data_IF_158759090100
#
_entry.id   IF_158759090100
#
_cell.length_a   1.000
_cell.length_b   1.000
_cell.length_c   1.000
_cell.angle_alpha   90.00
_cell.angle_beta   90.00
_cell.angle_gamma   90.00
#
_symmetry.space_group_name_H-M   'P 1'
#
loop_
_entity.id
_entity.type
_entity.pdbx_description
1 polymer ?
#
# COMPACT_ATOMS: atom_id res chain seq x y z
N UNK A 1 -9.00 -7.16 -37.35
CA UNK A 1 -8.74 -7.07 -35.73
C UNK A 1 -8.59 -8.33 -35.14
N UNK A 2 -6.84 -8.47 -34.69
CA UNK A 2 -6.57 -9.66 -33.99
C UNK A 2 -7.32 -10.06 -33.19
N UNK A 3 -7.33 -10.78 -32.69
CA UNK A 3 -7.90 -11.89 -31.10
C UNK A 3 -6.75 -11.54 -30.27
N UNK A 4 -7.24 -11.70 -29.36
CA UNK A 4 -5.71 -11.31 -28.25
C UNK A 4 -4.59 -12.45 -28.10
N UNK A 5 -5.10 -13.66 -28.48
CA UNK A 5 -3.62 -14.77 -28.83
C UNK A 5 -3.30 -14.23 -29.86
N UNK A 6 -3.69 -14.23 -31.17
CA UNK A 6 -3.33 -13.72 -32.38
C UNK A 6 -2.62 -12.58 -32.18
N UNK A 7 -2.60 -11.54 -31.59
CA UNK A 7 -2.32 -10.14 -31.08
C UNK A 7 -0.99 -10.84 -30.82
N UNK A 8 -0.61 -11.47 -29.17
CA UNK A 8 0.42 -11.98 -28.81
C UNK A 8 1.25 -12.59 -29.74
N UNK A 9 0.83 -13.72 -30.37
CA UNK A 9 1.40 -14.08 -31.58
C UNK A 9 2.35 -13.56 -32.86
N UNK A 10 1.81 -12.54 -32.75
CA UNK A 10 1.97 -11.13 -33.80
C UNK A 10 3.38 -10.79 -33.18
N UNK A 11 2.66 -10.39 -31.86
CA UNK A 11 4.01 -9.52 -31.01
C UNK A 11 5.39 -10.67 -31.03
N UNK A 12 5.14 -11.39 -30.41
CA UNK A 12 6.34 -12.81 -30.03
C UNK A 12 6.77 -12.74 -31.66
N UNK A 13 6.42 -13.22 -32.79
CA UNK A 13 6.92 -13.06 -34.06
C UNK A 13 7.66 -11.78 -34.72
N UNK A 14 7.41 -10.78 -34.11
CA UNK A 14 7.77 -9.18 -35.07
C UNK A 14 8.57 -8.34 -33.80
N UNK A 15 8.47 -8.78 -32.54
CA UNK A 15 9.07 -7.72 -32.04
C UNK A 15 11.17 -7.60 -31.68
N UNK A 16 11.34 -8.57 -32.30
CA UNK A 16 12.82 -8.84 -32.46
C UNK A 16 13.16 -7.75 -33.52
N UNK A 17 12.67 -7.94 -34.68
CA UNK A 17 12.41 -7.18 -35.77
C UNK A 17 12.88 -5.52 -35.35
N UNK A 18 12.05 -5.09 -34.33
CA UNK A 18 12.24 -3.29 -33.85
C UNK A 18 13.23 -3.09 -32.99
N UNK A 19 13.79 -4.45 -32.40
CA UNK A 19 15.13 -4.18 -31.87
C UNK A 19 16.26 -3.73 -32.60
N UNK A 20 17.45 -3.26 -31.35
CA UNK A 20 19.03 -3.21 -31.95
C UNK A 20 19.20 -4.69 -31.71
N UNK A 21 20.64 -4.65 -32.92
CA UNK A 21 21.48 -5.96 -33.51
C UNK A 21 21.88 -6.96 -31.93
N UNK A 22 21.62 -6.64 -30.67
CA UNK A 22 22.21 -6.65 -29.42
C UNK A 22 20.90 -7.89 -29.33
N UNK A 23 19.84 -7.52 -29.88
CA UNK A 23 18.55 -8.80 -29.28
C UNK A 23 18.10 -9.73 -30.77
N UNK A 24 19.22 -9.52 -31.64
CA UNK A 24 18.83 -10.61 -32.39
C UNK A 24 18.86 -11.80 -32.60
N UNK A 25 19.53 -12.76 -31.12
CA UNK A 25 18.97 -14.00 -30.33
C UNK A 25 18.56 -13.96 -29.18
N UNK A 26 17.89 -12.54 -28.50
CA UNK A 26 16.97 -12.45 -27.75
C UNK A 26 15.76 -13.60 -26.99
N UNK A 27 15.74 -13.85 -25.63
CA UNK A 27 14.62 -14.44 -25.76
C UNK A 27 13.48 -14.11 -25.02
N UNK A 28 12.59 -14.61 -26.00
CA UNK A 28 11.43 -13.57 -25.34
C UNK A 28 10.18 -14.53 -24.60
N UNK A 29 9.98 -13.82 -23.13
CA UNK A 29 9.52 -14.32 -22.29
C UNK A 29 8.06 -13.44 -22.54
N UNK A 30 6.92 -14.53 -22.76
CA UNK A 30 5.40 -13.46 -22.56
C UNK A 30 4.98 -14.95 -21.33
N UNK A 31 4.56 -14.64 -20.12
CA UNK A 31 4.37 -15.13 -19.40
C UNK A 31 3.21 -13.89 -18.34
N UNK A 32 1.95 -14.64 -17.62
CA UNK A 32 1.39 -14.34 -16.71
C UNK A 32 1.69 -13.96 -15.63
N UNK A 33 1.93 -12.49 -15.18
CA UNK A 33 1.91 -11.87 -14.36
C UNK A 33 0.76 -11.33 -13.22
N UNK A 34 1.09 -11.43 -12.10
CA UNK A 34 -0.05 -10.73 -10.96
C UNK A 34 0.66 -9.22 -10.36
N UNK A 35 0.00 -8.40 -10.90
CA UNK A 35 -0.07 -6.93 -9.88
C UNK A 35 -1.08 -7.41 -9.03
N UNK A 36 -1.44 -6.16 -7.84
CA UNK A 36 -1.90 -5.95 -7.09
C UNK A 36 -3.61 -5.96 -7.29
N UNK A 37 -4.04 -6.70 -6.01
CA UNK A 37 -5.46 -7.50 -6.43
C UNK A 37 -5.64 -8.92 -7.31
N UNK A 38 -4.58 -9.20 -7.00
CA UNK A 38 -4.34 -10.45 -7.88
C UNK A 38 -4.38 -10.39 -9.40
N UNK A 39 -4.55 -9.02 -9.98
CA UNK A 39 -4.67 -8.59 -11.80
C UNK A 39 -3.73 -9.48 -12.21
N UNK A 40 -4.38 -10.27 -13.09
CA UNK A 40 -3.46 -11.19 -13.90
C UNK A 40 -3.28 -10.47 -15.36
N UNK A 41 -2.30 -10.45 -15.46
CA UNK A 41 -1.91 -9.64 -16.90
C UNK A 41 -0.95 -10.53 -17.99
N UNK A 42 -0.64 -10.41 -19.29
CA UNK A 42 0.06 -11.21 -20.22
C UNK A 42 1.25 -10.02 -19.94
N UNK A 43 2.85 -10.41 -18.94
CA UNK A 43 3.61 -9.76 -19.68
C UNK A 43 5.00 -10.32 -20.55
N UNK A 44 4.96 -9.10 -21.05
CA UNK A 44 6.42 -9.21 -22.62
C UNK A 44 7.81 -9.11 -21.75
N UNK A 45 8.93 -9.48 -21.33
CA UNK A 45 9.98 -9.39 -21.11
C UNK A 45 11.06 -10.35 -22.57
N UNK A 46 12.28 -8.85 -23.06
CA UNK A 46 12.87 -10.03 -23.76
C UNK A 46 14.49 -9.55 -23.00
N UNK A 47 14.88 -10.79 -23.35
CA UNK A 47 16.02 -10.91 -22.69
C UNK A 47 17.41 -11.13 -23.56
N UNK A 48 18.20 -10.50 -23.79
CA UNK A 48 19.31 -10.47 -24.81
C UNK A 48 20.19 -11.86 -24.33
N UNK A 49 20.60 -12.43 -25.33
CA UNK A 49 21.28 -13.81 -25.16
C UNK A 49 22.46 -13.27 -24.48
N UNK A 50 23.43 -11.97 -23.94
CA UNK A 50 24.63 -11.61 -23.77
C UNK A 50 24.36 -10.53 -22.68
N UNK A 51 23.02 -10.30 -22.33
CA UNK A 51 22.70 -9.19 -21.85
C UNK A 51 22.22 -9.88 -20.23
N UNK A 52 21.64 -8.44 -19.28
CA UNK A 52 21.47 -8.26 -17.88
C UNK A 52 20.22 -8.99 -18.13
N UNK A 53 20.33 -9.93 -17.08
CA UNK A 53 18.90 -10.22 -16.80
C UNK A 53 17.64 -9.94 -16.14
N UNK A 54 17.67 -8.50 -16.40
CA UNK A 54 16.51 -6.88 -16.25
C UNK A 54 16.22 -6.95 -17.05
N UNK A 55 14.85 -7.28 -17.43
CA UNK A 55 14.33 -6.68 -18.65
C UNK A 55 12.86 -5.90 -17.94
N UNK A 56 12.42 -4.99 -18.22
CA UNK A 56 10.91 -4.46 -18.25
C UNK A 56 10.11 -5.11 -18.93
N UNK A 57 9.10 -5.46 -18.08
CA UNK A 57 8.01 -6.34 -17.96
C UNK A 57 6.76 -5.05 -18.75
N UNK A 58 6.74 -5.54 -19.98
CA UNK A 58 5.45 -4.95 -20.96
C UNK A 58 4.30 -5.70 -20.93
N UNK A 59 3.14 -4.96 -20.26
CA UNK A 59 1.52 -5.80 -20.18
C UNK A 59 0.81 -5.70 -21.34
N UNK A 60 1.04 -6.62 -22.22
CA UNK A 60 0.06 -6.79 -23.49
C UNK A 60 -1.14 -6.65 -23.49
N UNK A 61 -2.02 -7.08 -22.59
CA UNK A 61 -3.35 -6.02 -21.92
C UNK A 61 -3.60 -4.93 -22.23
N UNK A 62 -2.85 -3.74 -22.13
CA UNK A 62 -3.02 -2.31 -22.16
C UNK A 62 -2.61 -2.07 -23.61
N UNK A 63 -1.93 -2.38 -24.42
CA UNK A 63 -1.22 -2.47 -25.50
C UNK A 63 -2.05 -3.08 -26.50
N UNK A 64 -2.80 -4.35 -26.25
CA UNK A 64 -4.17 -4.97 -26.60
C UNK A 64 -5.19 -4.07 -27.12
N UNK A 65 -5.81 -3.21 -25.77
CA UNK A 65 -6.52 -2.24 -25.64
C UNK A 65 -6.18 -1.07 -26.42
N UNK A 66 -5.06 -0.72 -26.65
CA UNK A 66 -4.68 0.48 -27.63
C UNK A 66 -4.90 0.28 -29.21
N UNK A 67 -4.61 -1.01 -29.29
CA UNK A 67 -4.67 -1.34 -30.45
C UNK A 67 -6.26 -1.55 -31.14
N UNK A 68 -6.73 -2.22 -30.21
CA UNK A 68 -8.24 -1.59 -30.39
C UNK A 68 -9.25 -0.90 -30.57
N UNK A 69 -8.41 0.73 -30.27
CA UNK A 69 -8.42 1.51 -30.05
C UNK A 69 -8.33 2.64 -31.23
N UNK A 70 -7.52 2.02 -31.71
CA UNK A 70 -7.02 2.32 -33.44
C UNK A 70 -5.61 2.29 -33.60
N UNK A 71 -4.59 2.09 -32.79
CA UNK A 71 -3.34 2.27 -32.72
C UNK A 71 -3.12 0.67 -33.58
N UNK A 72 -2.13 1.63 -34.91
CA UNK A 72 -1.55 -0.20 -35.98
C UNK A 72 -0.19 -0.69 -35.03
N UNK A 73 -0.29 -1.92 -35.46
CA UNK A 73 0.17 -3.12 -35.14
C UNK A 73 1.75 -2.43 -35.30
N UNK A 74 2.51 -2.10 -36.38
CA UNK A 74 3.81 -1.49 -36.31
C UNK A 74 3.74 -0.48 -35.03
N UNK A 75 3.28 0.74 -34.61
CA UNK A 75 2.88 2.08 -33.96
C UNK A 75 3.11 1.22 -32.48
N UNK A 76 2.33 -0.28 -32.20
CA UNK A 76 2.58 -1.08 -30.96
C UNK A 76 3.92 -1.35 -30.94
N UNK A 77 4.75 -1.81 -31.94
CA UNK A 77 5.83 -2.78 -31.98
C UNK A 77 6.98 -1.90 -31.26
N UNK A 78 6.80 -0.58 -32.41
CA UNK A 78 7.89 0.42 -32.07
C UNK A 78 7.23 0.75 -30.44
N UNK A 79 6.29 1.34 -30.34
CA UNK A 79 6.07 1.99 -28.84
C UNK A 79 6.81 0.62 -27.84
N UNK A 80 6.67 -0.49 -28.26
CA UNK A 80 7.53 -1.51 -27.48
C UNK A 80 9.15 -1.84 -27.25
N UNK A 81 9.32 -1.66 -28.57
CA UNK A 81 10.84 -1.77 -28.35
C UNK A 81 11.53 -0.40 -28.18
N UNK A 82 10.87 0.91 -27.71
CA UNK A 82 11.21 2.35 -27.27
C UNK A 82 11.25 1.56 -25.99
N UNK A 83 9.94 1.39 -24.73
CA UNK A 83 10.50 1.13 -23.77
C UNK A 83 11.54 0.21 -23.37
N UNK A 84 11.66 -1.06 -24.29
CA UNK A 84 12.51 -2.01 -24.22
C UNK A 84 14.10 -1.70 -23.99
N UNK A 85 14.32 -0.44 -25.16
CA UNK A 85 15.94 -0.23 -25.14
C UNK A 85 16.13 1.12 -24.08
N UNK A 86 14.77 2.35 -23.78
CA UNK A 86 15.45 2.88 -23.01
C UNK A 86 15.00 2.78 -21.19
N UNK A 87 14.24 1.60 -21.12
CA UNK A 87 14.82 1.00 -19.80
C UNK A 87 15.14 -0.17 -19.57
N UNK A 88 15.73 -0.86 -20.53
CA UNK A 88 16.66 -1.60 -20.31
C UNK A 88 17.97 -1.20 -20.06
N UNK A 89 18.60 -1.42 -18.52
CA UNK A 89 19.55 -0.64 -18.22
C UNK A 89 20.97 -0.69 -19.96
N UNK A 90 21.63 0.11 -20.35
CA UNK A 90 22.73 0.15 -21.29
C UNK A 90 23.82 -0.04 -21.00
N UNK A 91 24.07 -1.06 -19.94
CA UNK A 91 25.41 -1.28 -19.01
C UNK A 91 24.97 -2.64 -18.53
N UNK A 92 26.35 -3.59 -18.32
CA UNK A 92 26.15 -4.71 -18.38
C UNK A 92 26.05 -4.46 -16.66
N UNK A 93 24.70 -4.49 -16.26
CA UNK A 93 24.29 -4.17 -14.75
C UNK A 93 24.57 -5.60 -13.78
N UNK A 94 25.97 -5.14 -12.97
CA UNK A 94 26.16 -5.87 -12.20
C UNK A 94 24.69 -6.00 -11.05
N UNK A 95 24.33 -7.67 -11.42
CA UNK A 95 23.37 -8.20 -10.49
C UNK A 95 23.64 -7.36 -8.85
N UNK A 96 24.54 -7.18 -8.49
CA UNK A 96 24.94 -6.64 -7.60
C UNK A 96 24.34 -5.57 -7.11
N UNK A 97 24.09 -4.60 -7.98
CA UNK A 97 23.23 -3.27 -7.94
C UNK A 97 21.74 -3.40 -7.39
N UNK A 98 21.11 -4.93 -7.56
CA UNK A 98 19.78 -4.91 -6.85
C UNK A 98 19.45 -5.44 -5.85
N UNK A 99 21.02 -7.09 -6.04
CA UNK A 99 20.85 -8.04 -5.34
C UNK A 99 21.86 -7.41 -3.73
N UNK A 100 22.62 -6.70 -3.66
CA UNK A 100 23.20 -6.01 -2.72
C UNK A 100 22.61 -4.84 -2.01
N UNK A 101 22.05 -5.18 -0.64
CA UNK A 101 21.22 -4.11 0.27
C UNK A 101 22.17 -2.83 0.32
N UNK A 102 23.55 -2.64 0.25
CA UNK A 102 24.27 -1.33 0.41
C UNK A 102 24.08 -0.39 -0.91
N UNK A 103 23.54 -1.09 -1.53
CA UNK A 103 23.52 -0.35 -2.86
C UNK A 103 22.08 0.53 -3.14
N UNK A 104 20.91 -0.84 -2.59
CA UNK A 104 19.30 -0.60 -2.99
C UNK A 104 18.84 0.35 -1.64
N UNK A 105 19.32 0.32 -0.26
CA UNK A 105 18.89 0.34 0.97
C UNK A 105 18.06 2.21 1.06
N UNK A 106 18.84 2.90 -0.07
CA UNK A 106 18.22 4.22 0.15
C UNK A 106 17.26 4.38 -0.94
N UNK A 107 16.74 3.64 -1.89
CA UNK A 107 16.05 3.27 -2.59
C UNK A 107 14.46 2.34 -2.36
N UNK A 108 14.60 1.50 -1.12
CA UNK A 108 14.17 0.98 -0.95
C UNK A 108 12.52 1.85 -0.34
N UNK A 109 11.41 1.24 -0.72
CA UNK A 109 10.14 2.37 -0.36
C UNK A 109 9.22 1.13 -0.20
N UNK A 110 7.90 1.64 0.99
CA UNK A 110 7.13 0.64 1.13
C UNK A 110 5.75 1.48 0.81
N UNK A 111 4.66 0.36 0.63
CA UNK A 111 3.46 0.51 -0.14
C UNK A 111 2.73 -0.48 0.62
N UNK A 112 0.74 -0.11 0.22
CA UNK A 112 0.36 -1.24 1.13
C UNK A 112 -0.42 -1.87 0.02
N UNK A 113 -1.23 -2.67 0.66
CA UNK A 113 -1.86 -3.81 -0.20
C UNK A 113 -2.60 -4.37 0.78
N UNK A 114 -4.34 -5.02 0.41
CA UNK A 114 -4.97 -5.96 1.01
C UNK A 114 -4.07 -7.51 0.59
N UNK A 115 -4.02 -8.07 2.48
CA UNK A 115 -3.99 -9.05 2.32
C UNK A 115 -5.27 -10.46 1.35
N UNK A 116 -6.24 -10.43 1.67
CA UNK A 116 -7.56 -10.91 0.97
C UNK A 116 -7.51 -10.41 -0.38
N UNK A 117 -7.01 -11.88 -1.42
CA UNK A 117 -7.09 -11.37 -2.69
C UNK A 117 -6.06 -10.77 -3.18
N UNK A 118 -4.95 -11.24 -2.47
CA UNK A 118 -3.58 -10.70 -3.05
C UNK A 118 -3.00 -12.31 -2.68
N UNK A 119 -3.29 -12.98 -2.21
CA UNK A 119 -2.82 -14.52 -2.07
C UNK A 119 -1.64 -14.79 -3.02
N UNK A 120 -1.88 -14.92 -4.20
CA UNK A 120 -0.84 -15.11 -4.99
C UNK A 120 0.17 -14.10 -5.77
N UNK A 121 -0.29 -12.92 -5.51
CA UNK A 121 0.85 -11.44 -5.60
C UNK A 121 1.91 -11.78 -4.80
N UNK A 122 1.64 -11.68 -3.39
CA UNK A 122 1.64 -11.84 -2.15
C UNK A 122 2.64 -13.40 -1.97
N UNK A 123 2.61 -14.30 -2.23
CA UNK A 123 3.01 -15.45 -2.28
C UNK A 123 5.01 -15.36 -2.41
N UNK A 124 4.78 -14.24 -3.50
CA UNK A 124 6.88 -14.18 -3.71
C UNK A 124 7.28 -13.13 -3.08
N UNK A 125 6.47 -12.30 -2.16
CA UNK A 125 7.07 -11.08 -1.63
C UNK A 125 7.26 -10.92 -0.53
N UNK A 126 8.07 -10.35 -0.12
CA UNK A 126 8.25 -10.15 1.88
C UNK A 126 7.87 -9.20 2.22
N UNK A 127 6.15 -8.90 2.91
CA UNK A 127 5.48 -7.84 3.73
C UNK A 127 5.52 -8.62 4.92
N UNK A 128 5.24 -6.75 5.54
CA UNK A 128 4.47 -6.77 7.10
C UNK A 128 3.36 -6.88 7.43
N UNK A 129 2.65 -7.73 8.29
CA UNK A 129 1.27 -7.43 8.19
C UNK A 129 0.91 -6.57 9.25
N UNK A 130 -0.63 -5.70 8.76
CA UNK A 130 -0.90 -4.39 9.61
C UNK A 130 -2.37 -5.03 9.56
N UNK A 131 -3.11 -5.41 10.64
CA UNK A 131 -4.58 -5.66 10.53
C UNK A 131 -4.74 -6.72 9.63
N UNK A 132 -5.49 -5.92 8.70
CA UNK A 132 -5.86 -6.82 7.33
C UNK A 132 -5.28 -6.54 6.10
N UNK A 133 -4.05 -5.80 6.27
CA UNK A 133 -3.43 -5.59 5.06
C UNK A 133 -2.12 -5.95 5.22
N UNK A 134 -0.73 -5.50 4.06
CA UNK A 134 0.50 -5.91 3.76
C UNK A 134 1.43 -4.66 3.58
N UNK A 135 1.91 -4.15 3.98
CA UNK A 135 3.53 -3.55 3.82
C UNK A 135 3.98 -3.87 3.02
N UNK A 136 4.27 -4.17 1.64
CA UNK A 136 5.06 -4.54 0.83
C UNK A 136 6.22 -3.53 0.38
N UNK A 137 7.63 -4.10 -0.65
CA UNK A 137 8.59 -3.23 -0.44
C UNK A 137 8.83 -3.06 -1.46
N UNK A 138 9.09 -2.15 -2.62
CA UNK A 138 9.82 -2.00 -3.63
C UNK A 138 11.34 -1.13 -3.67
N UNK A 139 11.89 -1.37 -4.93
CA UNK A 139 13.08 -0.61 -5.18
C UNK A 139 12.67 0.43 -6.16
N UNK A 140 12.95 1.79 -5.88
CA UNK A 140 12.83 2.95 -6.85
C UNK A 140 14.50 2.84 -7.86
N UNK A 141 13.51 2.51 -9.36
CA UNK A 141 14.64 2.91 -10.26
C UNK A 141 14.84 3.67 -10.39
N UNK A 142 13.39 4.48 -11.45
CA UNK A 142 13.14 5.82 -11.81
C UNK A 142 11.95 6.64 -11.85
N UNK A 143 11.78 7.66 -11.57
CA UNK A 143 10.64 8.37 -11.37
C UNK A 143 10.55 9.20 -12.49
N UNK A 144 9.22 9.81 -12.44
CA UNK A 144 8.26 10.80 -13.66
C UNK A 144 7.40 11.33 -12.83
N UNK A 145 6.63 12.49 -13.22
CA UNK A 145 5.12 12.87 -12.70
C UNK A 145 4.35 11.97 -12.23
N UNK A 146 4.09 11.21 -13.62
CA UNK A 146 2.67 10.35 -13.80
C UNK A 146 3.36 8.80 -13.46
N UNK A 147 4.38 8.54 -13.17
CA UNK A 147 4.69 6.36 -13.17
C UNK A 147 5.99 6.73 -12.31
N UNK A 148 6.13 5.06 -11.63
CA UNK A 148 7.07 5.02 -11.01
C UNK A 148 7.80 3.47 -11.63
N UNK A 149 9.06 3.44 -11.84
CA UNK A 149 9.49 2.50 -12.67
C UNK A 149 10.31 1.87 -10.82
N UNK A 150 10.14 0.56 -10.84
CA UNK A 150 10.35 0.22 -9.70
C UNK A 150 10.20 -1.70 -10.10
N UNK A 151 11.34 -2.18 -9.34
CA UNK A 151 11.39 -3.32 -8.88
C UNK A 151 11.06 -4.15 -7.44
N UNK A 152 9.84 -4.89 -7.47
CA UNK A 152 9.44 -5.22 -6.68
C UNK A 152 10.28 -6.34 -5.57
N UNK A 153 10.38 -6.33 -4.39
CA UNK A 153 10.95 -7.06 -3.59
C UNK A 153 10.56 -8.25 -3.17
N UNK A 154 11.35 -9.17 -3.89
CA UNK A 154 10.80 -11.01 -3.81
C UNK A 154 11.64 -11.31 -2.87
N UNK A 155 10.89 -12.83 -1.76
CA UNK A 155 11.35 -14.08 -1.55
C UNK A 155 12.99 -13.62 -1.80
N UNK A 156 13.21 -14.20 -2.73
CA UNK A 156 14.49 -14.31 -3.49
C UNK A 156 15.54 -13.12 -3.43
N UNK A 157 14.84 -11.80 -3.77
CA UNK A 157 15.76 -10.48 -3.34
C UNK A 157 15.74 -10.87 -2.09
N UNK A 158 15.19 -10.70 -1.37
CA UNK A 158 15.46 -10.17 0.44
C UNK A 158 16.40 -11.61 1.01
N UNK A 159 16.11 -12.82 0.83
CA UNK A 159 17.16 -13.56 0.99
C UNK A 159 18.66 -13.48 0.47
N UNK A 160 18.73 -12.18 -0.48
CA UNK A 160 20.10 -12.50 -0.61
C UNK A 160 20.80 -11.17 0.49
N UNK A 161 20.05 -10.12 0.56
CA UNK A 161 20.22 -8.79 1.37
C UNK A 161 20.81 -9.21 2.89
N UNK A 162 20.69 -10.25 3.54
CA UNK A 162 21.12 -11.04 4.50
C UNK A 162 21.05 -10.40 5.73
N UNK A 163 19.82 -9.55 6.09
CA UNK A 163 19.41 -8.47 6.51
C UNK A 163 17.60 -9.12 7.23
N UNK A 164 17.18 -8.35 8.45
CA UNK A 164 15.93 -8.49 9.16
C UNK A 164 14.72 -7.96 8.52
N UNK A 165 13.74 -8.55 8.70
CA UNK A 165 12.40 -7.99 7.84
C UNK A 165 12.20 -6.44 8.60
N UNK A 166 12.37 -6.56 9.67
CA UNK A 166 12.33 -5.34 10.63
C UNK A 166 13.46 -4.14 10.47
N UNK A 167 14.76 -4.05 9.59
CA UNK A 167 15.59 -3.42 9.43
C UNK A 167 15.25 -2.70 8.07
N UNK A 168 14.56 -3.78 6.98
CA UNK A 168 14.02 -3.36 5.86
C UNK A 168 13.09 -2.54 6.13
N UNK A 169 11.58 -2.98 7.14
CA UNK A 169 11.15 -1.80 7.34
C UNK A 169 11.20 -0.48 8.00
N UNK A 170 11.66 -0.63 8.76
CA UNK A 170 12.10 0.75 9.19
C UNK A 170 13.49 1.67 7.87
N UNK A 171 14.13 0.70 7.23
CA UNK A 171 14.63 1.83 6.31
C UNK A 171 13.51 2.41 5.27
N UNK A 172 12.82 1.12 4.79
CA UNK A 172 11.53 2.02 3.70
C UNK A 172 10.89 3.01 4.33
N UNK A 173 10.56 2.87 5.35
CA UNK A 173 9.78 4.38 6.55
C UNK A 173 10.70 5.40 6.91
N UNK A 174 11.77 5.56 6.63
CA UNK A 174 12.91 5.72 6.71
C UNK A 174 13.34 6.94 5.94
N UNK A 175 13.07 6.01 4.66
CA UNK A 175 13.29 6.51 3.03
C UNK A 175 11.76 6.81 2.55
N UNK A 176 10.94 7.14 2.76
CA UNK A 176 9.17 7.30 2.25
C UNK A 176 9.51 8.99 3.22
N UNK A 177 9.96 8.74 4.51
CA UNK A 177 9.53 9.93 5.27
C UNK A 177 10.17 11.56 5.22
N UNK A 178 11.44 10.91 4.02
CA UNK A 178 12.56 11.88 3.78
C UNK A 178 12.10 11.82 2.56
N UNK A 179 11.67 11.30 1.21
CA UNK A 179 11.55 11.66 0.34
C UNK A 179 10.46 12.00 -0.30
N UNK A 180 9.31 11.76 0.17
CA UNK A 180 8.10 11.78 -0.03
C UNK A 180 7.29 11.85 1.35
N UNK A 181 7.58 13.42 1.92
CA UNK A 181 6.45 14.22 3.07
C UNK A 181 5.23 13.55 3.06
N UNK A 182 4.61 13.34 4.05
CA UNK A 182 3.65 13.30 4.39
C UNK A 182 2.34 14.26 3.99
N UNK A 183 1.23 14.34 3.56
CA UNK A 183 0.30 15.55 3.85
C UNK A 183 -1.06 15.09 3.59
N UNK A 184 -1.75 16.05 4.61
CA UNK A 184 -2.96 15.89 5.24
C UNK A 184 -3.57 17.29 4.62
N UNK A 185 -4.42 17.02 3.84
CA UNK A 185 -5.28 18.23 3.32
C UNK A 185 -6.75 18.07 3.57
N UNK A 186 -7.46 19.12 3.54
CA UNK A 186 -8.86 19.21 3.31
C UNK A 186 -9.11 18.83 1.64
N UNK A 187 -10.21 17.80 1.33
CA UNK A 187 -10.88 17.62 0.29
C UNK A 187 -11.21 18.70 -0.41
N UNK A 188 -12.07 19.62 0.28
CA UNK A 188 -12.53 20.72 -0.21
C UNK A 188 -11.96 21.93 -0.72
N UNK A 189 -10.50 22.32 -0.07
CA UNK A 189 -9.73 22.76 -0.21
C UNK A 189 -8.92 22.76 -1.71
N UNK A 190 -8.70 21.32 -2.02
CA UNK A 190 -8.50 20.77 -3.17
C UNK A 190 -9.36 20.71 -4.29
N UNK A 191 -10.94 21.05 -4.02
CA UNK A 191 -12.01 20.85 -4.81
C UNK A 191 -12.31 22.22 -5.12
N UNK A 192 -11.80 23.37 -4.55
CA UNK A 192 -11.93 24.87 -4.34
C UNK A 192 -12.17 25.46 -5.94
N UNK A 193 -11.10 25.52 -6.55
CA UNK A 193 -10.45 25.74 -7.47
C UNK A 193 -11.49 25.04 -8.80
N UNK A 194 -12.04 23.79 -8.58
CA UNK A 194 -12.33 23.20 -9.82
C UNK A 194 -14.04 22.99 -9.58
N UNK A 195 -14.86 22.79 -8.36
CA UNK A 195 -15.76 23.35 -8.21
C UNK A 195 -16.69 24.54 -8.47
N UNK A 196 -17.98 24.94 -8.79
CA UNK A 196 -18.54 26.02 -8.26
C UNK A 196 -18.48 26.54 -7.14
N UNK A 197 -18.56 27.74 -6.81
CA UNK A 197 -18.39 28.59 -5.34
C UNK A 197 -19.50 27.60 -4.16
N UNK A 198 -20.68 27.75 -5.30
CA UNK A 198 -22.03 27.17 -4.23
C UNK A 198 -22.00 26.07 -3.69
N UNK A 199 -21.29 24.67 -4.91
CA UNK A 199 -20.82 23.15 -3.86
C UNK A 199 -19.96 23.59 -3.09
N UNK A 200 -19.03 24.53 -2.97
CA UNK A 200 -17.69 24.19 -1.83
C UNK A 200 -18.47 25.03 -1.08
N UNK A 201 -19.37 25.94 -1.07
CA UNK A 201 -19.83 26.12 0.43
C UNK A 201 -20.52 25.12 1.48
N UNK A 202 -21.70 24.49 0.13
CA UNK A 202 -22.24 23.35 0.83
C UNK A 202 -21.43 22.06 1.11
N UNK A 203 -20.46 21.82 0.92
CA UNK A 203 -18.97 20.78 1.07
C UNK A 203 -18.61 21.66 2.47
N UNK A 204 -18.35 22.65 2.67
CA UNK A 204 -18.05 23.37 4.26
C UNK A 204 -18.62 23.33 5.16
N UNK A 205 -19.93 22.75 4.67
CA UNK A 205 -21.09 22.79 6.25
C UNK A 205 -21.54 21.55 6.21
N UNK A 206 -20.36 20.59 5.39
CA UNK A 206 -20.43 19.15 5.82
C UNK A 206 -19.78 18.42 6.88
N UNK A 207 -19.70 17.23 6.85
CA UNK A 207 -18.68 16.88 7.68
C UNK A 207 -16.98 16.75 7.08
N UNK A 208 -15.89 17.19 8.55
CA UNK A 208 -15.14 17.84 7.50
C UNK A 208 -14.22 16.16 6.90
N UNK A 209 -13.83 15.95 5.62
CA UNK A 209 -13.19 15.12 5.28
C UNK A 209 -11.68 16.01 4.83
N UNK A 210 -10.70 14.85 5.25
CA UNK A 210 -8.98 15.48 4.87
C UNK A 210 -8.28 13.71 4.44
N UNK A 211 -7.52 14.36 3.05
CA UNK A 211 -6.61 13.33 2.36
C UNK A 211 -5.37 13.12 2.98
N UNK A 212 -5.50 11.84 3.67
CA UNK A 212 -4.01 11.38 3.59
C UNK A 212 -2.88 10.83 2.77
N UNK A 213 -2.18 11.09 2.28
CA UNK A 213 -1.12 10.74 1.33
C UNK A 213 0.18 11.72 1.19
N UNK A 214 0.74 11.43 0.29
CA UNK A 214 2.40 11.97 0.15
C UNK A 214 2.29 13.13 -0.84
N UNK A 215 3.27 13.67 -0.86
CA UNK A 215 3.36 14.68 -2.02
C UNK A 215 3.39 14.78 -3.57
N UNK A 216 3.56 13.16 -3.97
CA UNK A 216 3.93 12.52 -5.01
C UNK A 216 2.37 12.15 -5.84
N UNK A 217 1.25 11.98 -4.26
CA UNK A 217 0.38 11.34 -4.80
C UNK A 217 0.17 9.88 -5.37
N UNK A 218 1.52 9.10 -4.67
CA UNK A 218 1.26 7.81 -5.28
C UNK A 218 1.82 7.06 -4.12
N UNK A 219 1.45 5.80 -4.09
CA UNK A 219 1.42 5.28 -2.73
C UNK A 219 1.21 5.37 -1.56
N UNK A 220 0.37 6.64 -1.05
CA UNK A 220 0.36 7.21 -0.46
C UNK A 220 0.07 6.68 0.51
N UNK A 221 -1.03 5.76 0.63
CA UNK A 221 -1.73 5.32 2.01
C UNK A 221 -1.26 4.75 2.85
N UNK A 222 0.11 4.30 2.63
CA UNK A 222 0.85 3.88 3.40
C UNK A 222 1.56 4.88 4.89
N UNK A 223 1.50 5.69 4.00
CA UNK A 223 1.49 7.18 5.54
C UNK A 223 0.80 7.20 6.18
N UNK A 224 -0.24 6.05 6.43
CA UNK A 224 -1.20 6.27 7.52
C UNK A 224 -0.45 5.95 8.58
N UNK A 225 0.71 4.49 8.25
CA UNK A 225 1.22 3.55 9.66
C UNK A 225 2.29 4.29 10.07
N UNK A 226 2.61 5.65 9.06
CA UNK A 226 4.01 6.20 9.88
C UNK A 226 3.67 6.95 11.09
N UNK A 227 4.69 6.83 11.99
CA UNK A 227 3.91 8.06 13.06
C UNK A 227 4.03 9.76 13.02
N UNK A 228 5.26 9.95 11.98
CA UNK A 228 5.21 11.02 11.81
C UNK A 228 4.42 11.73 11.49
N UNK A 229 3.70 11.00 10.20
CA UNK A 229 2.22 11.22 10.14
C UNK A 229 0.95 11.41 10.95
N UNK A 230 0.92 10.55 11.74
CA UNK A 230 0.00 10.10 13.02
C UNK A 230 0.45 11.87 13.62
N UNK A 231 1.36 12.25 14.16
CA UNK A 231 1.77 13.37 14.61
C UNK A 231 1.61 14.86 13.78
N UNK A 232 1.42 14.48 12.55
CA UNK A 232 1.63 15.61 11.85
C UNK A 232 -0.37 15.94 11.38
N UNK A 233 -1.15 14.55 11.36
CA UNK A 233 -2.57 14.69 11.90
C UNK A 233 -3.12 15.27 13.18
N UNK A 234 -2.39 15.32 14.20
CA UNK A 234 -2.54 15.72 15.51
C UNK A 234 -2.40 17.18 15.44
N UNK A 235 -1.46 17.74 14.90
CA UNK A 235 -0.89 18.89 15.44
C UNK A 235 -2.17 19.50 13.82
N UNK A 236 -2.25 19.08 12.75
CA UNK A 236 -3.00 19.89 12.22
C UNK A 236 -4.77 19.74 12.03
N UNK A 237 -5.23 18.55 12.56
CA UNK A 237 -6.49 18.59 12.55
C UNK A 237 -6.82 17.89 14.21
N UNK A 238 -6.52 18.10 15.26
CA UNK A 238 -6.59 17.82 16.48
C UNK A 238 -6.14 16.23 17.18
N UNK A 239 -6.20 16.38 18.49
CA UNK A 239 -5.57 15.17 19.61
C UNK A 239 -7.30 14.51 19.54
N UNK A 240 -8.20 13.67 18.36
CA UNK A 240 -8.95 13.13 18.78
C UNK A 240 -9.06 11.49 17.78
N UNK A 241 -9.51 10.58 17.74
CA UNK A 241 -9.60 9.67 17.03
C UNK A 241 -10.47 9.70 15.57
N UNK A 242 -10.48 9.59 14.58
CA UNK A 242 -10.31 9.06 13.50
C UNK A 242 -11.02 7.87 12.51
N UNK A 243 -12.37 8.15 11.68
CA UNK A 243 -12.58 7.46 10.72
C UNK A 243 -11.85 7.55 9.67
N UNK A 244 -10.46 6.63 9.27
CA UNK A 244 -10.02 6.26 8.06
C UNK A 244 -10.66 5.10 7.12
N UNK A 245 -11.09 6.02 5.91
CA UNK A 245 -11.66 5.13 4.78
C UNK A 245 -10.58 4.68 3.69
N UNK A 246 -10.43 4.07 3.15
CA UNK A 246 -9.53 3.62 2.16
C UNK A 246 -9.75 4.37 0.71
N UNK A 247 -9.41 5.29 0.33
CA UNK A 247 -9.34 5.79 -1.33
C UNK A 247 -8.99 4.65 -2.16
N UNK A 248 -7.65 4.77 -2.33
CA UNK A 248 -7.21 3.67 -2.73
C UNK A 248 -5.93 3.46 -2.32
N UNK A 249 -4.88 2.31 -3.08
CA UNK A 249 -3.04 2.70 -2.15
C UNK A 249 -2.60 3.56 -2.84
N UNK A 250 -3.02 4.64 -2.83
CA UNK A 250 -2.35 5.97 -3.32
C UNK A 250 -2.97 7.23 -1.91
N UNK A 251 -4.27 6.69 -0.93
CA UNK A 251 -4.52 7.69 -0.24
C UNK A 251 -5.50 7.05 0.95
N UNK A 252 -5.34 7.92 1.80
CA UNK A 252 -6.72 7.56 2.34
C UNK A 252 -7.49 8.63 2.96
N UNK A 253 -8.81 8.82 3.04
CA UNK A 253 -9.33 9.84 3.57
C UNK A 253 -9.75 9.69 5.17
N UNK A 254 -10.02 10.80 5.72
CA UNK A 254 -9.81 10.53 6.90
C UNK A 254 -11.10 11.41 7.63
N UNK A 255 -11.79 11.19 9.01
CA UNK A 255 -12.73 12.51 9.59
C UNK A 255 -12.65 12.30 10.53
N UNK A 256 -13.54 13.41 11.15
CA UNK A 256 -13.15 13.18 12.87
C UNK A 256 -14.50 12.08 13.32
N UNK A 257 -14.11 11.16 13.93
CA UNK A 257 -14.95 9.86 14.83
C UNK A 257 -16.34 11.04 15.44
N UNK A 258 -17.40 10.41 14.57
CA UNK A 258 -18.55 10.42 15.42
C UNK A 258 -19.03 9.19 15.56
N UNK A 259 -19.78 9.04 16.85
CA UNK A 259 -20.15 7.62 17.60
C UNK A 259 -21.45 7.27 17.27
N UNK A 260 -22.13 8.31 16.07
CA UNK A 260 -23.19 7.94 15.63
C UNK A 260 -23.09 7.13 14.61
N UNK A 261 -22.66 7.01 13.92
CA UNK A 261 -22.31 6.40 12.56
C UNK A 261 -22.08 4.50 12.43
N UNK A 262 -22.98 4.17 11.16
CA UNK A 262 -22.81 2.38 11.34
C UNK A 262 -21.19 2.40 10.70
N UNK A 263 -20.14 1.39 11.11
CA UNK A 263 -19.27 1.05 10.02
C UNK A 263 -19.74 0.20 9.31
N UNK A 264 -20.57 -0.45 9.47
CA UNK A 264 -21.71 -1.46 8.36
C UNK A 264 -21.96 -0.79 7.16
N UNK A 265 -22.91 0.07 7.79
CA UNK A 265 -22.92 1.55 6.09
C UNK A 265 -21.61 1.97 5.59
N UNK A 266 -20.43 2.16 6.29
CA UNK A 266 -19.45 2.82 5.65
C UNK A 266 -18.85 1.86 4.96
N UNK A 267 -18.84 0.90 5.12
CA UNK A 267 -17.77 -0.15 4.75
C UNK A 267 -19.00 -0.57 3.06
N UNK A 268 -20.01 -0.41 3.33
CA UNK A 268 -21.19 -1.22 2.30
C UNK A 268 -20.92 -0.19 1.36
N UNK A 269 -20.72 1.04 1.41
CA UNK A 269 -20.50 2.14 0.34
C UNK A 269 -18.70 2.17 0.10
N UNK A 270 -17.72 1.92 0.72
CA UNK A 270 -16.75 1.71 0.16
C UNK A 270 -16.69 0.35 -0.90
N UNK A 271 -17.11 -0.75 -0.48
CA UNK A 271 -17.29 -1.56 -1.30
C UNK A 271 -17.90 -1.03 -2.40
N UNK A 272 -19.28 -0.30 -2.55
CA UNK A 272 -19.82 -0.23 -4.19
C UNK A 272 -19.38 0.97 -4.63
N UNK A 273 -18.08 1.97 -4.26
CA UNK A 273 -17.15 3.11 -5.00
C UNK A 273 -16.24 1.69 -5.44
N UNK A 274 -15.57 1.15 -4.62
CA UNK A 274 -14.89 -0.14 -5.07
C UNK A 274 -14.94 -0.55 -6.37
N UNK A 275 -15.92 -1.36 -6.59
CA UNK A 275 -17.08 -1.88 -7.79
C UNK A 275 -16.83 -1.62 -8.53
N UNK A 276 -16.99 -0.07 -8.67
CA UNK A 276 -17.67 0.77 -9.56
C UNK A 276 -17.49 2.17 -9.89
N UNK A 277 -15.52 2.54 -9.48
CA UNK A 277 -15.12 3.48 -9.54
C UNK A 277 -14.09 3.44 -9.38
N UNK A 278 -13.36 2.31 -8.67
CA UNK A 278 -11.83 2.47 -8.58
C UNK A 278 -11.20 1.09 -9.52
N UNK A 279 -9.90 1.22 -9.98
CA UNK A 279 -9.40 0.35 -11.01
C UNK A 279 -8.89 -0.89 -9.85
N UNK A 280 -9.22 -2.32 -10.48
CA UNK A 280 -8.81 -3.42 -9.45
C UNK A 280 -7.20 -3.69 -9.17
N UNK A 281 -6.65 -2.39 -9.58
CA UNK A 281 -5.39 -2.40 -8.79
C UNK A 281 -5.05 -1.63 -7.88
N UNK A 282 -6.15 -0.71 -8.05
CA UNK A 282 -5.62 0.33 -7.08
C UNK A 282 -6.69 0.27 -5.74
N UNK A 283 -7.42 -0.56 -5.40
CA UNK A 283 -8.54 -0.63 -4.19
C UNK A 283 -7.57 -1.54 -3.18
N UNK A 284 -7.61 -0.53 -2.18
CA UNK A 284 -7.05 -1.40 -1.23
C UNK A 284 -7.71 -2.38 0.31
N UNK A 285 -8.83 -1.67 0.63
CA UNK A 285 -9.83 -2.16 1.17
C UNK A 285 -11.24 -2.06 1.06
N UNK A 286 -12.50 -3.01 1.17
CA UNK A 286 -13.40 -2.79 1.51
C UNK A 286 -14.07 -2.24 2.96
N UNK A 287 -13.02 -2.06 4.07
CA UNK A 287 -13.29 -2.22 5.05
C UNK A 287 -13.00 -0.37 5.56
N UNK A 288 -13.50 0.15 7.01
CA UNK A 288 -13.18 1.37 7.36
C UNK A 288 -11.96 0.76 8.66
N UNK A 289 -11.20 1.95 8.94
CA UNK A 289 -10.21 1.59 9.48
C UNK A 289 -10.41 2.90 11.08
N UNK A 290 -9.99 2.77 12.14
CA UNK A 290 -9.58 3.86 12.78
C UNK A 290 -8.19 4.05 13.08
N UNK A 291 -8.52 5.44 13.44
CA UNK A 291 -6.87 5.93 13.92
C UNK A 291 -6.82 6.85 14.94
N UNK A 292 -6.13 6.31 16.29
CA UNK A 292 -5.80 7.34 17.01
C UNK A 292 -4.47 7.58 17.46
N UNK A 293 -4.53 9.28 16.65
CA UNK A 293 -2.94 10.03 16.53
C UNK A 293 -1.87 10.24 18.03
N UNK A 294 -3.41 9.64 19.11
CA UNK A 294 -1.91 9.96 20.70
C UNK A 294 -1.35 8.38 20.92
N UNK A 295 -1.62 7.68 20.14
CA UNK A 295 -1.69 5.78 20.76
C UNK A 295 -0.64 5.40 19.06
N UNK A 296 -0.15 6.56 18.53
CA UNK A 296 -0.24 5.33 16.95
C UNK A 296 -0.51 4.59 16.66
N UNK A 297 -2.15 4.13 16.70
CA UNK A 297 -3.01 3.01 16.62
C UNK A 297 -3.19 3.15 15.13
N UNK A 298 -3.61 2.52 14.84
CA UNK A 298 -4.39 2.10 13.46
C UNK A 298 -4.93 0.95 13.27
N UNK A 299 -6.38 0.51 13.43
CA UNK A 299 -7.09 -0.62 13.04
C UNK A 299 -7.91 -1.08 12.67
N UNK A 300 -8.85 -2.05 12.10
CA UNK A 300 -9.98 -2.36 11.11
C UNK A 300 -11.30 -2.04 12.13
N UNK A 301 -12.25 -1.04 12.18
CA UNK A 301 -13.09 -0.34 12.46
C UNK A 301 -14.15 -1.46 12.97
N UNK A 302 -14.35 -2.59 12.23
CA UNK A 302 -15.02 -3.70 12.88
C UNK A 302 -14.54 -4.73 13.75
N UNK A 303 -13.26 -4.32 14.22
CA UNK A 303 -12.64 -5.44 14.99
C UNK A 303 -13.02 -5.24 16.52
N UNK A 304 -13.32 -3.19 16.44
CA UNK A 304 -13.62 -2.92 17.94
C UNK A 304 -14.51 -3.31 18.84
N UNK A 305 -15.97 -4.55 17.79
CA UNK A 305 -17.02 -4.74 18.59
C UNK A 305 -16.36 -5.96 19.97
N UNK A 306 -15.09 -6.54 19.01
CA UNK A 306 -15.34 -8.39 19.78
C UNK A 306 -13.14 -7.43 20.68
N UNK A 307 -12.68 -6.99 20.34
CA UNK A 307 -11.25 -6.17 21.40
C UNK A 307 -11.61 -6.13 22.45
N UNK A 308 -12.36 -4.84 22.31
CA UNK A 308 -12.72 -3.68 23.83
C UNK A 308 -13.43 -5.22 24.36
N UNK A 309 -14.44 -5.40 24.27
CA UNK A 309 -15.26 -6.67 25.03
C UNK A 309 -14.28 -7.71 25.57
N UNK A 310 -13.43 -7.89 25.21
CA UNK A 310 -12.57 -9.28 25.72
C UNK A 310 -11.82 -8.30 26.11
N UNK A 311 -10.83 -6.82 26.33
CA UNK A 311 -10.36 -6.39 26.81
C UNK A 311 -11.09 -5.76 28.48
N UNK A 312 -12.23 -5.14 28.00
CA UNK A 312 -12.66 -4.97 29.23
C UNK A 312 -13.68 -5.84 30.29
N UNK A 313 -14.01 -7.14 29.59
CA UNK A 313 -14.18 -8.53 30.16
C UNK A 313 -13.08 -8.71 31.28
N UNK A 314 -11.88 -9.03 30.49
CA UNK A 314 -10.23 -9.28 31.13
C UNK A 314 -10.23 -8.75 32.25
N UNK A 315 -10.20 -7.12 32.41
CA UNK A 315 -10.11 -6.17 33.08
C UNK A 315 -10.94 -5.81 34.56
N UNK A 316 -12.45 -7.07 34.19
CA UNK A 316 -13.22 -6.66 35.05
C UNK A 316 -13.10 -7.82 35.80
N UNK A 317 -12.98 -9.55 35.12
CA UNK A 317 -12.31 -10.36 36.30
C UNK A 317 -11.39 -10.31 36.47
N UNK A 318 -10.09 -9.52 36.32
CA UNK A 318 -9.00 -9.38 37.16
C UNK A 318 -9.31 -8.26 37.90
N UNK A 319 -9.92 -7.53 38.08
CA UNK A 319 -10.17 -6.62 39.36
C UNK A 319 -11.46 -7.65 40.37
N UNK A 320 -12.38 -8.01 39.92
CA UNK A 320 -12.72 -9.17 40.40
C UNK A 320 -12.28 -9.95 41.11
N UNK A 321 -10.97 -10.57 41.00
CA UNK A 321 -10.40 -11.64 41.51
C UNK A 321 -9.43 -10.93 42.66
N UNK A 322 -8.88 -9.70 42.68
CA UNK A 322 -7.87 -8.89 43.20
C UNK A 322 -8.80 -8.40 44.36
N UNK A 323 -10.07 -8.61 44.46
CA UNK A 323 -11.07 -7.53 45.33
C UNK A 323 -11.15 -8.90 46.04
N UNK A 324 -11.32 -10.28 45.68
CA UNK A 324 -11.74 -11.41 46.22
C UNK A 324 -10.72 -11.63 47.06
N UNK A 325 -9.28 -11.87 46.58
CA UNK A 325 -7.84 -11.74 47.52
C UNK A 325 -7.19 -10.54 48.71
N UNK A 326 -7.78 -9.84 48.59
CA UNK A 326 -7.61 -9.07 49.81
C UNK A 326 -7.84 -9.18 51.40
N UNK A 327 -6.70 -9.80 51.97
CA UNK A 327 -7.30 -10.00 53.21
C UNK A 327 -7.92 -9.08 54.19
N UNK A 328 -9.19 -9.84 54.43
CA UNK A 328 -9.86 -9.06 55.37
C UNK A 328 -9.56 -8.56 56.41
N UNK A 329 -9.02 -7.58 56.17
CA UNK A 329 -8.87 -6.11 57.58
C UNK A 329 -9.96 -5.67 58.75
N UNK A 330 -10.98 -6.68 58.61
CA UNK A 330 -11.67 -6.70 59.75
C UNK A 330 -11.73 -7.44 60.48
N UNK A 331 -10.61 -7.71 61.77
CA UNK A 331 -11.12 -8.40 63.26
C UNK A 331 -9.87 -7.97 63.86
N UNK A 332 -9.57 -7.09 64.19
CA UNK A 332 -9.22 -7.81 65.95
C UNK A 332 -8.83 -6.15 66.33
N UNK A 333 -9.75 -5.65 67.07
CA UNK A 333 -9.09 -4.16 68.99
C UNK A 333 -10.56 -5.16 69.57
N UNK A 334 -10.17 -6.41 70.16
CA UNK A 334 -10.58 -7.15 71.74
C UNK A 334 -9.22 -7.21 72.22
N UNK A 335 -9.18 -6.47 73.06
CA UNK A 335 -8.54 -6.65 74.36
C UNK A 335 -7.04 -7.42 74.52
N UNK A 336 -5.99 -6.50 74.96
CA UNK A 336 -4.84 -7.02 76.54
C UNK A 336 -4.72 -5.75 76.72
N UNK A 337 -5.56 -5.23 77.61
CA UNK A 337 -4.86 -4.64 79.20
C UNK A 337 -5.16 -5.79 80.64
N UNK A 338 -4.09 -6.68 80.35
CA UNK A 338 -3.99 -7.65 81.44
C UNK A 338 -3.51 -6.56 82.69
N UNK A 339 -3.44 -7.69 84.03
CA UNK A 339 -4.03 -6.99 85.12
C UNK A 339 -2.65 -6.79 85.47
N UNK A 340 -2.84 -5.67 86.22
CA UNK A 340 -2.17 -4.84 88.00
C UNK A 340 -0.48 -5.09 88.49
N UNK A 341 -0.42 -4.02 88.50
CA UNK A 341 -0.06 -4.21 90.63
C UNK A 341 -1.28 -3.53 90.87
#
# INVERSE_FOLDING_TARGET
MYSFEEFIEEIRNNILDYLPEEYEDADVDIREVYKNNNVALTGLMVHPENGNNISPTIYLDDYYKKYQNGTNMNGVLEDMADIIVSNTPNVNIDTELFTNWENIKERIYPRLSAIKGNEEYLKNKVYTPVDDLAVTYYILVDESPVNIASVTVTNNLFENYNISKEEMHEKAFDNMHISYPAKVESIVEQLANVLPPEEIETMRDGIPLYVVSNEKGMNGAVEILDPHTMDLIKETLGNQEYLAIPSSVHEFLIMPMDESGSFREMAAMIQEVNQTAVSKEEILSDHPYKIDPERHLFISADRDITVEKQMENKNIEQKQMDIMMQPNVHKRKIEQRGPRL
#
